data_IF_904746908062
#
_entry.id   IF_904746908062
#
_cell.length_a   1.000
_cell.length_b   1.000
_cell.length_c   1.000
_cell.angle_alpha   90.00
_cell.angle_beta   90.00
_cell.angle_gamma   90.00
#
_symmetry.space_group_name_H-M   'P 1'
#
loop_
_entity.id
_entity.type
_entity.pdbx_description
1 polymer ?
#
# COMPACT_ATOMS: atom_id res chain seq x y z
N UNK A 1 17.65 -15.50 10.91
CA UNK A 1 16.60 -15.64 10.21
C UNK A 1 17.03 -15.12 8.80
N UNK A 2 16.83 -16.12 7.93
CA UNK A 2 16.56 -15.53 6.49
C UNK A 2 15.36 -14.79 6.31
N UNK A 3 15.13 -13.42 6.01
CA UNK A 3 14.31 -12.48 5.52
C UNK A 3 13.77 -12.72 4.01
N UNK A 4 13.03 -14.11 4.30
CA UNK A 4 12.47 -14.85 2.84
C UNK A 4 10.86 -14.25 2.83
N UNK A 5 9.97 -13.46 3.22
CA UNK A 5 8.55 -12.80 2.90
C UNK A 5 8.64 -11.64 3.93
N UNK A 6 8.70 -10.53 2.64
CA UNK A 6 8.82 -8.73 2.64
C UNK A 6 7.16 -8.65 2.27
N UNK A 7 6.82 -7.99 2.88
CA UNK A 7 5.44 -6.75 2.65
C UNK A 7 5.60 -5.21 2.42
N UNK A 8 5.37 -4.74 1.47
CA UNK A 8 5.71 -3.60 1.29
C UNK A 8 4.63 -2.68 1.17
N UNK A 9 4.36 -1.42 1.98
CA UNK A 9 3.26 -0.68 2.53
C UNK A 9 3.33 0.94 1.78
N UNK A 10 4.06 0.53 0.40
CA UNK A 10 4.13 1.76 -0.27
C UNK A 10 5.23 1.54 -1.74
N UNK A 11 3.99 2.03 -2.86
CA UNK A 11 4.60 1.95 -4.52
C UNK A 11 5.93 2.13 -4.47
N UNK A 12 6.50 2.98 -3.89
CA UNK A 12 8.39 2.95 -4.56
C UNK A 12 9.45 1.82 -3.50
N UNK A 13 8.62 1.75 -2.70
CA UNK A 13 9.39 0.35 -2.18
C UNK A 13 9.11 -0.90 -2.65
N UNK A 14 7.94 -1.02 -3.15
CA UNK A 14 7.71 -2.09 -4.17
C UNK A 14 8.51 -2.08 -5.62
N UNK A 15 8.56 -0.90 -6.10
CA UNK A 15 9.22 -1.03 -7.69
C UNK A 15 10.75 -0.81 -7.02
N UNK A 16 11.40 -0.89 -6.34
CA UNK A 16 12.74 -1.05 -5.56
C UNK A 16 13.21 -2.45 -5.51
N UNK A 17 12.03 -3.28 -5.32
CA UNK A 17 11.82 -4.87 -4.60
C UNK A 17 12.04 -5.37 -6.28
N UNK A 18 11.44 -5.24 -6.55
CA UNK A 18 11.36 -5.55 -8.12
C UNK A 18 12.52 -4.96 -8.95
N UNK A 19 13.14 -4.29 -8.96
CA UNK A 19 14.56 -3.72 -9.78
C UNK A 19 16.05 -4.23 -9.14
N UNK A 20 15.92 -5.02 -7.72
CA UNK A 20 16.45 -5.25 -7.21
C UNK A 20 16.35 -7.41 -6.93
N UNK A 21 15.23 -7.25 -7.85
CA UNK A 21 15.24 -8.88 -8.18
C UNK A 21 14.84 -10.01 -7.01
N UNK A 22 14.07 -9.32 -6.31
CA UNK A 22 13.65 -9.83 -5.11
C UNK A 22 11.71 -10.11 -5.20
N UNK A 23 11.13 -9.83 -6.01
CA UNK A 23 9.97 -10.23 -6.60
C UNK A 23 9.30 -11.06 -5.75
N UNK A 24 9.69 -12.46 -5.64
CA UNK A 24 9.81 -13.70 -4.99
C UNK A 24 9.40 -13.78 -4.03
N UNK A 25 10.53 -13.04 -3.10
CA UNK A 25 9.59 -12.58 -1.74
C UNK A 25 9.26 -11.74 -1.52
N UNK A 26 8.34 -11.13 -2.16
CA UNK A 26 6.90 -10.32 -2.44
C UNK A 26 5.74 -10.71 -2.06
N UNK A 27 5.55 -10.53 -0.89
CA UNK A 27 4.09 -11.48 -0.37
C UNK A 27 2.46 -10.15 -0.12
N UNK A 28 3.22 -9.01 -0.58
CA UNK A 28 2.06 -8.18 0.21
C UNK A 28 2.39 -6.98 -0.42
N UNK A 29 1.33 -6.05 -0.95
CA UNK A 29 1.66 -4.75 -1.45
C UNK A 29 0.24 -4.05 -1.22
N UNK A 30 0.20 -2.50 -1.74
CA UNK A 30 -0.99 -1.47 -1.46
C UNK A 30 -1.74 -1.69 -2.87
N UNK A 31 -2.83 -0.96 -2.62
CA UNK A 31 -3.82 -1.27 -4.02
C UNK A 31 -3.42 0.20 -5.35
N UNK A 32 -2.51 0.42 -4.61
CA UNK A 32 -1.71 1.80 -5.76
C UNK A 32 -0.10 1.01 -6.32
N UNK A 33 -0.14 -0.12 -5.83
CA UNK A 33 1.16 -0.76 -6.42
C UNK A 33 1.10 -1.25 -7.92
N UNK A 34 1.09 -0.62 -8.85
CA UNK A 34 0.66 -0.93 -10.09
C UNK A 34 1.88 -1.11 -11.28
N UNK A 35 3.22 -1.07 -10.49
CA UNK A 35 4.45 -1.02 -11.40
C UNK A 35 5.35 -1.62 -10.57
N UNK A 36 6.14 -2.70 -11.53
CA UNK A 36 5.94 -3.12 -12.44
C UNK A 36 4.48 -4.40 -12.88
N UNK A 37 3.80 -4.22 -14.03
CA UNK A 37 2.79 -4.59 -14.13
C UNK A 37 2.45 -6.02 -13.20
N UNK A 38 3.60 -6.99 -12.96
CA UNK A 38 3.07 -8.01 -11.69
C UNK A 38 2.91 -7.22 -10.89
N UNK A 39 3.33 -6.68 -10.36
CA UNK A 39 3.32 -5.60 -8.27
C UNK A 39 1.33 -5.86 -8.25
N UNK A 40 1.07 -5.80 -9.38
CA UNK A 40 -0.59 -5.78 -9.36
C UNK A 40 -1.34 -6.73 -9.00
N UNK A 41 -0.76 -8.37 -9.35
CA UNK A 41 -0.92 -9.49 -9.19
C UNK A 41 -0.75 -9.56 -7.76
N UNK A 42 0.13 -9.14 -6.84
CA UNK A 42 0.00 -9.66 -5.51
C UNK A 42 -0.82 -9.18 -4.71
N UNK A 43 -0.63 -9.85 -3.85
CA UNK A 43 -2.10 -9.88 -2.45
C UNK A 43 -2.15 -8.74 -2.30
N UNK A 44 -3.09 -8.05 -2.18
CA UNK A 44 -3.28 -5.86 -1.72
C UNK A 44 -3.70 -6.40 -0.11
N UNK A 45 -2.04 -5.70 0.54
CA UNK A 45 -2.24 -5.86 2.47
C UNK A 45 -3.10 -4.70 2.32
N UNK A 46 -2.95 -2.89 1.59
CA UNK A 46 -3.37 -1.81 2.20
C UNK A 46 -4.54 -1.86 1.08
N UNK A 47 -5.49 -1.49 1.71
CA UNK A 47 -6.58 -0.90 0.37
C UNK A 47 -7.04 0.76 0.58
N UNK A 48 -7.68 1.35 -0.28
CA UNK A 48 -8.23 2.51 -0.62
C UNK A 48 -10.06 2.58 0.47
N UNK A 49 -10.14 3.08 0.90
CA UNK A 49 -11.90 3.52 1.39
C UNK A 49 -12.71 4.10 0.23
N UNK A 50 -11.04 5.07 -0.50
CA UNK A 50 -12.26 5.66 -1.40
C UNK A 50 -11.77 5.18 -2.71
N UNK A 51 -12.85 5.39 -3.72
CA UNK A 51 -12.07 4.72 -5.00
C UNK A 51 -12.31 5.70 -5.81
N UNK A 52 -10.70 6.38 -5.94
CA UNK A 52 -9.78 7.37 -6.57
C UNK A 52 -10.29 7.48 -8.27
N UNK A 53 -10.30 6.08 -8.67
CA UNK A 53 -10.06 5.64 -10.31
C UNK A 53 -11.42 6.41 -10.44
N UNK A 54 -12.85 6.10 -10.18
CA UNK A 54 -13.96 6.86 -10.70
C UNK A 54 -14.18 7.85 -9.96
N UNK A 55 -13.86 9.14 -9.43
CA UNK A 55 -14.65 10.52 -9.03
C UNK A 55 -13.10 10.97 -9.57
N UNK A 56 -13.53 12.18 -9.78
CA UNK A 56 -12.62 13.88 -9.97
C UNK A 56 -11.94 14.07 -8.55
N UNK A 57 -11.08 14.97 -9.14
CA UNK A 57 -9.95 15.53 -7.65
C UNK A 57 -10.90 16.31 -6.55
N UNK A 58 -11.56 16.52 -6.73
CA UNK A 58 -13.03 17.64 -5.98
C UNK A 58 -13.36 16.51 -4.99
N UNK A 59 -13.91 15.43 -6.09
CA UNK A 59 -15.06 14.31 -4.99
C UNK A 59 -14.48 13.58 -4.11
N UNK A 60 -12.72 13.22 -4.86
CA UNK A 60 -12.04 12.55 -3.37
C UNK A 60 -11.59 13.49 -2.88
N UNK A 61 -10.79 15.00 -2.75
CA UNK A 61 -10.38 15.49 -1.76
C UNK A 61 -11.76 15.97 -0.91
N UNK A 62 -12.94 16.14 -1.26
CA UNK A 62 -14.05 16.03 -0.09
C UNK A 62 -14.68 15.06 0.26
N UNK A 63 -14.17 14.10 -0.02
CA UNK A 63 -14.70 12.90 0.81
C UNK A 63 -13.21 12.35 1.75
N UNK A 64 -12.01 12.78 1.36
CA UNK A 64 -11.14 12.46 2.24
C UNK A 64 -11.23 13.60 3.55
N UNK A 65 -11.85 15.10 3.27
CA UNK A 65 -11.56 15.70 3.98
C UNK A 65 -13.24 15.22 5.03
N UNK A 66 -14.39 14.55 4.87
CA UNK A 66 -15.16 13.96 5.73
C UNK A 66 -14.81 12.99 6.00
N UNK A 67 -13.55 12.12 6.09
CA UNK A 67 -13.63 10.90 6.36
C UNK A 67 -12.04 10.94 7.69
N UNK A 68 -11.68 12.31 7.54
CA UNK A 68 -10.43 12.94 8.58
C UNK A 68 -11.47 13.42 9.53
N UNK A 69 -12.52 14.40 9.10
CA UNK A 69 -13.45 14.88 10.20
C UNK A 69 -14.30 14.10 11.06
N UNK A 70 -14.71 12.65 10.37
CA UNK A 70 -15.05 12.10 11.04
C UNK A 70 -14.10 10.54 11.76
N UNK A 71 -13.19 10.63 12.00
CA UNK A 71 -12.38 10.10 12.32
C UNK A 71 -12.21 9.04 11.90
N UNK A 72 -12.32 8.77 10.89
CA UNK A 72 -11.99 7.28 9.97
C UNK A 72 -11.12 7.27 9.05
N UNK A 73 -10.74 5.88 9.02
CA UNK A 73 -10.05 5.48 8.62
C UNK A 73 -9.77 5.65 7.02
N UNK A 74 -8.69 6.33 5.95
CA UNK A 74 -9.14 6.36 4.53
C UNK A 74 -8.19 5.44 3.69
N UNK A 75 -7.23 4.51 4.71
CA UNK A 75 -6.82 3.63 4.11
C UNK A 75 -6.95 2.42 5.00
N UNK A 76 -7.10 1.20 4.87
CA UNK A 76 -7.59 0.25 5.61
C UNK A 76 -6.92 -1.01 5.48
N UNK A 77 -6.32 -1.79 6.23
CA UNK A 77 -4.84 -3.19 6.56
C UNK A 77 -6.25 -4.25 6.04
N UNK A 78 -5.86 -5.23 5.21
CA UNK A 78 -6.04 -5.87 4.75
C UNK A 78 -5.53 -6.88 5.38
N UNK A 79 -6.34 -7.26 6.76
CA UNK A 79 -5.90 -8.14 7.96
C UNK A 79 -5.82 -9.54 7.40
N UNK A 80 -6.64 -10.65 6.34
CA UNK A 80 -6.40 -11.42 6.58
C UNK A 80 -5.23 -11.67 5.10
N UNK A 81 -4.90 -10.79 4.23
CA UNK A 81 -4.11 -10.56 3.56
C UNK A 81 -2.49 -10.78 4.46
N UNK A 82 -2.40 -9.69 5.48
CA UNK A 82 -1.26 -9.56 6.25
C UNK A 82 -0.83 -10.90 6.74
N UNK A 83 -2.18 -11.59 7.63
CA UNK A 83 -1.68 -12.96 8.10
C UNK A 83 -1.22 -13.81 7.10
N UNK A 84 -2.15 -14.30 6.00
CA UNK A 84 -1.54 -15.02 5.04
C UNK A 84 -0.28 -14.52 4.50
N UNK A 85 0.26 -13.73 4.43
CA UNK A 85 1.19 -13.05 4.00
C UNK A 85 2.76 -13.51 4.92
N UNK A 86 2.56 -13.48 6.43
CA UNK A 86 3.51 -13.97 7.25
C UNK A 86 4.79 -13.40 6.85
N UNK A 87 4.86 -11.88 6.98
CA UNK A 87 5.99 -11.23 6.75
C UNK A 87 7.06 -11.36 8.03
N UNK A 88 8.61 -11.39 7.72
CA UNK A 88 9.55 -11.36 8.00
C UNK A 88 10.38 -9.89 8.17
N UNK A 89 9.52 -9.23 7.22
CA UNK A 89 9.72 -7.95 7.04
C UNK A 89 8.98 -6.89 6.72
N UNK A 90 8.39 -6.49 7.34
CA UNK A 90 7.50 -5.14 6.48
C UNK A 90 8.33 -3.51 6.40
N UNK A 91 8.03 -3.00 4.83
CA UNK A 91 8.42 -1.67 4.38
C UNK A 91 7.82 -0.94 4.41
N UNK A 92 8.13 0.34 5.29
CA UNK A 92 6.92 1.35 5.42
C UNK A 92 7.81 2.59 5.12
N UNK A 93 6.97 3.44 5.26
CA UNK A 93 7.71 5.08 5.15
C UNK A 93 6.46 5.51 6.30
N UNK A 94 7.36 6.63 7.14
CA UNK A 94 6.68 8.05 7.80
C UNK A 94 5.98 8.69 7.05
N UNK A 95 5.27 9.52 7.64
CA UNK A 95 4.75 10.99 7.29
C UNK A 95 6.02 11.98 6.23
N UNK A 96 5.89 12.38 5.24
CA UNK A 96 6.99 13.26 4.36
C UNK A 96 6.67 14.76 5.61
N UNK A 97 7.49 15.25 5.74
CA UNK A 97 7.66 16.69 6.50
C UNK A 97 7.23 17.28 5.62
N UNK A 98 7.35 17.65 3.82
CA UNK A 98 7.27 18.05 2.87
C UNK A 98 6.02 17.91 2.42
N UNK A 99 5.21 16.82 2.75
CA UNK A 99 4.48 16.58 1.85
C UNK A 99 3.00 16.34 2.63
N UNK A 100 3.04 16.27 4.24
CA UNK A 100 2.11 16.42 5.00
C UNK A 100 1.84 17.16 5.69
N UNK A 101 3.06 18.61 5.17
CA UNK A 101 2.55 20.17 5.57
C UNK A 101 1.30 20.44 5.36
#
# INVERSE_FOLDING_TARGET
>A
MSMKRIVSFLPSATELLYEFGSQDNLYGVTHECKYPPDAASKPQVINSVINSDELTSNEIDTMTCQLLNDGKDIFVLNEKNLIKADPDLIISQETCEVCAA
#
